data_IF_738971739850
#
_entry.id   IF_738971739850
#
_cell.length_a   1.000
_cell.length_b   1.000
_cell.length_c   1.000
_cell.angle_alpha   90.00
_cell.angle_beta   90.00
_cell.angle_gamma   90.00
#
_symmetry.space_group_name_H-M   'P 1'
#
loop_
_entity.id
_entity.type
_entity.pdbx_description
1 polymer ?
#
# COMPACT_ATOMS: atom_id res chain seq x y z
N UNK A 1 14.44 -51.03 -8.59
CA UNK A 1 13.77 -50.35 -9.29
C UNK A 1 12.97 -49.23 -7.94
N UNK A 2 12.23 -49.89 -7.15
CA UNK A 2 11.80 -49.45 -6.14
C UNK A 2 11.88 -48.03 -5.42
N UNK A 3 13.59 -47.91 -5.72
CA UNK A 3 13.70 -46.65 -4.77
C UNK A 3 13.63 -45.02 -5.98
N UNK A 4 13.45 -45.22 -7.22
CA UNK A 4 12.65 -43.94 -7.92
C UNK A 4 11.41 -43.82 -7.54
N UNK A 5 10.76 -44.96 -7.37
CA UNK A 5 9.15 -44.30 -7.17
C UNK A 5 9.21 -43.87 -5.68
N UNK A 6 9.81 -43.62 -4.97
CA UNK A 6 9.71 -43.00 -3.76
C UNK A 6 10.01 -41.71 -3.68
N UNK A 7 11.41 -41.14 -4.51
CA UNK A 7 11.92 -40.06 -4.42
C UNK A 7 10.86 -38.80 -5.07
N UNK A 8 10.11 -39.67 -6.20
CA UNK A 8 8.47 -39.13 -6.84
C UNK A 8 7.78 -38.31 -5.91
N UNK A 9 7.53 -39.43 -5.34
CA UNK A 9 6.09 -39.26 -4.05
C UNK A 9 6.74 -38.24 -3.51
N UNK A 10 7.35 -38.35 -2.77
CA UNK A 10 8.16 -37.17 -1.83
C UNK A 10 8.57 -36.05 -2.89
N UNK A 11 8.76 -35.77 -3.75
CA UNK A 11 9.05 -34.40 -4.23
C UNK A 11 7.46 -34.07 -4.69
N UNK A 12 6.62 -35.16 -5.17
CA UNK A 12 5.14 -34.58 -5.06
C UNK A 12 4.62 -34.41 -4.38
N UNK A 13 5.14 -34.57 -2.74
CA UNK A 13 4.38 -33.48 -1.35
C UNK A 13 5.10 -32.40 -1.28
N UNK A 14 6.54 -32.49 -1.54
CA UNK A 14 7.03 -31.10 -1.32
C UNK A 14 7.11 -29.94 -2.08
N UNK A 15 6.94 -30.28 -3.32
CA UNK A 15 6.75 -29.27 -4.34
C UNK A 15 5.42 -28.46 -4.17
N UNK A 16 3.92 -28.75 -4.15
CA UNK A 16 3.36 -27.98 -3.71
C UNK A 16 3.29 -26.96 -2.19
N UNK A 17 4.15 -27.00 -1.54
CA UNK A 17 4.55 -26.25 -0.51
C UNK A 17 5.81 -25.25 -0.96
N UNK A 18 6.27 -25.53 -1.72
CA UNK A 18 7.74 -25.16 -2.57
C UNK A 18 7.46 -23.84 -3.33
N UNK A 19 6.12 -24.45 -4.10
CA UNK A 19 5.67 -23.33 -5.33
C UNK A 19 4.70 -22.46 -4.74
N UNK A 20 3.54 -22.78 -3.26
CA UNK A 20 3.25 -21.85 -2.17
C UNK A 20 4.10 -20.73 -1.63
N UNK A 21 5.41 -21.10 -1.02
CA UNK A 21 6.31 -20.48 -0.49
C UNK A 21 6.80 -19.28 -1.70
N UNK A 22 7.13 -19.88 -2.79
CA UNK A 22 7.35 -18.83 -3.94
C UNK A 22 6.38 -17.85 -4.09
N UNK A 23 4.71 -18.46 -4.07
CA UNK A 23 4.30 -17.16 -4.19
C UNK A 23 3.84 -16.31 -3.31
N UNK A 24 4.34 -16.59 -2.21
CA UNK A 24 4.47 -16.07 -0.71
C UNK A 24 4.90 -14.56 -0.83
N UNK A 25 6.17 -14.89 -1.65
CA UNK A 25 7.10 -14.15 -1.69
C UNK A 25 7.16 -13.36 -2.67
N UNK A 26 6.58 -13.39 -3.80
CA UNK A 26 5.63 -12.88 -4.76
C UNK A 26 5.12 -11.71 -4.38
N UNK A 27 4.04 -12.11 -3.95
CA UNK A 27 2.82 -11.74 -3.27
C UNK A 27 3.53 -10.53 -2.02
N UNK A 28 4.84 -10.70 -0.93
CA UNK A 28 5.19 -10.12 -0.46
C UNK A 28 5.71 -8.85 -0.69
N UNK A 29 6.71 -8.98 -2.13
CA UNK A 29 7.30 -8.40 -3.24
C UNK A 29 6.44 -7.49 -3.44
N UNK A 30 5.61 -7.52 -4.16
CA UNK A 30 4.06 -6.66 -4.25
C UNK A 30 3.68 -5.46 -3.06
N UNK A 31 3.00 -6.39 -2.58
CA UNK A 31 2.97 -5.10 -1.19
C UNK A 31 3.61 -4.54 -0.99
N UNK A 32 5.28 -5.19 -0.44
CA UNK A 32 5.94 -4.08 -0.07
C UNK A 32 6.73 -2.93 -0.82
N UNK A 33 6.58 -2.88 -2.66
CA UNK A 33 6.31 -1.81 -3.31
C UNK A 33 5.16 -0.86 -3.39
N UNK A 34 4.25 -1.36 -3.66
CA UNK A 34 3.23 -0.93 -3.01
C UNK A 34 3.29 0.24 -2.21
N UNK A 35 3.77 -0.03 -1.14
CA UNK A 35 3.62 0.70 0.55
C UNK A 35 5.03 1.92 -0.17
N UNK A 36 5.81 1.24 -0.47
CA UNK A 36 7.26 2.35 -0.67
C UNK A 36 6.59 3.58 -1.61
N UNK A 37 5.71 3.24 -2.79
CA UNK A 37 4.99 4.16 -3.94
C UNK A 37 4.06 4.80 -2.89
N UNK A 38 2.97 4.14 -2.05
CA UNK A 38 2.44 5.08 -1.34
C UNK A 38 2.51 5.99 -0.79
N UNK A 39 4.58 5.77 0.34
CA UNK A 39 5.11 6.71 0.98
C UNK A 39 5.73 7.51 0.15
N UNK A 40 5.90 7.92 -0.78
CA UNK A 40 6.22 8.59 -1.69
C UNK A 40 5.54 9.25 -2.04
N UNK A 41 4.11 8.96 -2.66
CA UNK A 41 2.70 9.70 -2.81
C UNK A 41 2.51 10.66 -1.52
N UNK A 42 2.05 9.92 -0.39
CA UNK A 42 2.03 10.79 1.03
C UNK A 42 2.98 11.74 1.27
N UNK A 43 4.66 11.34 1.22
CA UNK A 43 5.46 12.32 1.46
C UNK A 43 5.29 14.00 0.61
N UNK A 44 5.07 13.39 -1.00
CA UNK A 44 5.03 14.42 -1.52
C UNK A 44 3.53 15.20 -1.34
N UNK A 45 2.38 15.28 -1.21
CA UNK A 45 1.06 15.70 -0.97
C UNK A 45 1.79 16.28 0.62
N UNK A 46 2.19 15.54 1.89
CA UNK A 46 2.36 16.46 3.09
C UNK A 46 3.10 17.74 2.42
N UNK A 47 4.20 17.58 1.95
CA UNK A 47 5.12 18.76 1.45
C UNK A 47 3.90 19.95 1.14
N UNK A 48 3.39 19.30 -0.39
CA UNK A 48 3.28 20.01 -0.85
C UNK A 48 1.64 21.02 0.46
N UNK A 49 1.03 19.90 1.07
CA UNK A 49 0.11 20.63 1.94
C UNK A 49 1.19 21.78 3.57
N UNK A 50 1.88 21.49 3.49
CA UNK A 50 2.95 22.62 4.44
C UNK A 50 2.95 23.89 3.87
N UNK A 51 2.96 24.14 2.67
CA UNK A 51 3.07 25.27 1.95
C UNK A 51 1.41 25.38 1.38
N UNK A 52 0.81 24.83 0.83
CA UNK A 52 -0.38 25.48 0.35
C UNK A 52 -1.55 24.74 1.44
N UNK A 53 -1.81 24.73 2.85
CA UNK A 53 -2.47 23.68 4.00
C UNK A 53 -4.51 24.16 3.41
N UNK A 54 -4.92 25.14 2.87
CA UNK A 54 -6.04 25.27 2.76
C UNK A 54 -6.57 24.80 0.68
N UNK A 55 -5.62 24.12 0.28
CA UNK A 55 -5.50 23.43 -0.87
C UNK A 55 -5.93 22.05 -0.80
N UNK A 56 -7.12 21.61 -0.12
CA UNK A 56 -6.96 20.16 -0.30
C UNK A 56 -7.21 18.89 -1.42
N UNK A 57 -7.62 19.77 -3.11
CA UNK A 57 -7.97 19.07 -3.96
C UNK A 57 -6.35 19.15 -4.53
N UNK A 58 -5.76 20.68 -4.78
CA UNK A 58 -4.38 20.28 -4.40
C UNK A 58 -3.31 19.35 -4.12
N UNK A 59 -3.98 19.19 -3.18
CA UNK A 59 -2.89 18.20 -2.21
C UNK A 59 -3.08 16.78 -2.75
N UNK A 60 -4.68 16.35 -2.77
CA UNK A 60 -4.84 15.23 -3.61
C UNK A 60 -4.21 14.56 -4.72
N UNK A 61 -4.32 15.90 -5.92
CA UNK A 61 -3.74 15.90 -6.66
C UNK A 61 -2.29 15.05 -7.43
N UNK A 62 -1.48 16.34 -5.91
CA UNK A 62 -0.16 15.27 -5.77
C UNK A 62 0.17 14.24 -5.65
N UNK A 63 -0.97 13.85 -4.93
CA UNK A 63 -0.65 12.33 -3.95
C UNK A 63 -0.92 10.97 -5.32
N UNK A 64 -2.22 11.95 -6.01
CA UNK A 64 -2.59 10.74 -7.34
C UNK A 64 -1.86 10.82 -8.16
N UNK A 65 -0.71 12.35 -9.07
CA UNK A 65 0.10 12.57 -9.57
C UNK A 65 1.16 11.43 -9.39
N UNK A 66 1.52 11.18 -7.90
CA UNK A 66 2.81 10.83 -7.89
C UNK A 66 2.65 9.08 -8.43
N UNK A 67 1.47 8.75 -8.23
CA UNK A 67 1.60 7.14 -8.21
C UNK A 67 1.16 6.81 -9.78
N UNK A 68 0.45 8.26 -11.02
CA UNK A 68 0.38 7.97 -12.37
C UNK A 68 1.69 7.20 -12.78
N UNK A 69 1.30 6.26 -14.02
CA UNK A 69 2.65 5.75 -14.92
C UNK A 69 3.44 4.90 -13.94
N UNK A 70 2.85 4.07 -13.14
CA UNK A 70 3.35 3.25 -12.14
C UNK A 70 2.64 1.94 -12.15
N UNK A 71 1.99 1.79 -13.03
CA UNK A 71 0.50 0.68 -12.99
C UNK A 71 -0.32 0.66 -11.97
N UNK A 72 -0.43 1.80 -11.38
CA UNK A 72 -1.20 1.86 -10.47
C UNK A 72 -2.38 2.64 -10.92
N UNK A 73 -3.57 2.18 -9.98
CA UNK A 73 -5.04 2.57 -10.24
C UNK A 73 -5.22 4.00 -9.25
N UNK A 74 -5.05 5.12 -9.49
CA UNK A 74 -5.35 6.34 -8.64
C UNK A 74 -6.91 6.55 -7.98
N UNK A 75 -7.41 5.54 -8.56
CA UNK A 75 -9.19 5.76 -8.46
C UNK A 75 -9.32 4.79 -7.00
N UNK A 76 -8.53 3.79 -6.50
CA UNK A 76 -8.42 3.03 -5.62
C UNK A 76 -8.07 3.88 -4.40
N UNK A 77 -7.39 4.87 -4.58
CA UNK A 77 -6.54 5.52 -3.24
C UNK A 77 -7.83 6.44 -2.55
N UNK A 78 -8.19 5.99 -1.35
CA UNK A 78 -8.90 6.98 -0.67
C UNK A 78 -7.45 7.92 -0.05
N UNK A 79 -7.29 9.22 0.17
CA UNK A 79 -6.84 10.40 0.82
C UNK A 79 -7.62 11.43 1.43
N UNK A 80 -6.87 11.24 2.72
CA UNK A 80 -7.63 11.82 3.91
C UNK A 80 -6.47 12.70 4.50
N UNK A 81 -6.68 14.24 4.84
CA UNK A 81 -6.02 15.00 4.74
C UNK A 81 -7.22 15.84 6.23
N UNK A 82 -5.54 15.59 7.11
CA UNK A 82 -6.39 16.50 8.87
C UNK A 82 -5.21 17.28 9.58
N UNK A 83 -5.31 18.18 9.65
CA UNK A 83 -6.96 18.89 10.53
C UNK A 83 -7.72 18.60 8.72
N UNK A 84 -9.18 18.87 9.23
CA UNK A 84 -10.13 19.34 8.12
C UNK A 84 -10.10 20.96 7.59
N UNK A 85 -10.39 20.52 6.13
CA UNK A 85 -10.15 22.11 5.54
C UNK A 85 -11.38 23.08 5.96
N UNK A 86 -10.61 24.00 6.37
CA UNK A 86 -10.91 25.48 7.01
C UNK A 86 -11.29 25.32 8.36
N UNK A 87 -10.16 24.33 9.29
CA UNK A 87 -10.18 24.30 10.58
C UNK A 87 -8.97 25.27 11.28
N UNK A 88 -9.43 25.40 12.57
CA UNK A 88 -8.85 26.40 13.03
C UNK A 88 -6.94 26.04 13.46
N UNK A 89 -7.26 24.63 13.04
CA UNK A 89 -6.08 24.40 13.37
C UNK A 89 -4.75 24.15 12.50
N UNK A 90 -5.60 24.22 11.14
CA UNK A 90 -4.72 24.88 10.06
C UNK A 90 -4.00 26.10 9.81
N UNK A 91 -3.01 25.84 10.96
CA UNK A 91 -2.24 27.41 11.33
C UNK A 91 -0.70 27.32 11.01
N UNK A 92 -0.03 27.96 11.02
CA UNK A 92 1.67 27.89 10.46
C UNK A 92 2.43 27.42 11.89
N UNK A 93 2.99 26.15 11.58
CA UNK A 93 2.93 26.02 12.44
C UNK A 93 2.64 24.35 13.62
N UNK A 94 1.56 24.17 12.65
CA UNK A 94 0.91 23.56 13.43
C UNK A 94 1.18 22.29 12.28
N UNK A 95 1.00 20.86 12.42
CA UNK A 95 1.53 19.64 11.65
C UNK A 95 -0.15 19.44 11.11
N UNK A 96 -0.01 18.99 9.83
CA UNK A 96 -0.72 18.27 8.80
C UNK A 96 -0.62 17.27 8.28
N UNK A 97 -1.46 16.19 8.14
CA UNK A 97 -1.11 14.83 8.28
C UNK A 97 -1.54 14.72 7.19
N UNK A 98 -0.98 13.80 6.01
CA UNK A 98 -1.73 13.28 4.74
C UNK A 98 -2.01 11.58 5.00
N UNK A 99 -2.58 11.16 5.47
CA UNK A 99 -3.18 10.00 4.81
C UNK A 99 -3.33 9.04 3.75
N UNK A 100 -2.76 8.65 3.11
CA UNK A 100 -3.06 7.26 1.73
C UNK A 100 -3.54 5.64 1.80
N UNK A 101 -4.54 5.55 1.46
CA UNK A 101 -5.09 4.26 1.75
C UNK A 101 -5.16 3.91 -0.24
N UNK A 102 -4.62 2.33 0.24
CA UNK A 102 -4.78 1.83 -1.08
C UNK A 102 -5.46 0.61 -1.17
N UNK A 103 -6.29 0.20 -1.73
CA UNK A 103 -6.91 -1.24 -2.14
C UNK A 103 -6.56 -1.91 -2.56
N UNK A 104 -5.58 -3.13 -2.84
CA UNK A 104 -5.17 -4.02 -3.40
C UNK A 104 -5.98 -5.38 -3.57
N UNK A 105 -7.14 -5.27 -3.06
CA UNK A 105 -7.74 -6.65 -3.24
C UNK A 105 -7.25 -7.75 -4.57
N UNK A 106 -7.86 -6.74 -5.76
CA UNK A 106 -7.81 -7.51 -6.55
C UNK A 106 -6.17 -7.67 -7.00
N UNK A 107 -5.29 -7.03 -6.96
CA UNK A 107 -3.73 -7.15 -7.14
C UNK A 107 -3.29 -8.60 -6.71
N UNK A 108 -3.98 -9.17 -5.53
CA UNK A 108 -3.37 -10.15 -4.52
C UNK A 108 -3.92 -11.69 -5.88
N UNK A 109 -2.65 -12.42 -5.67
CA UNK A 109 -2.51 -13.76 -6.46
C UNK A 109 -3.53 -14.68 -5.54
N UNK A 110 -2.99 -15.09 -3.91
CA UNK A 110 -3.15 -15.34 -2.98
C UNK A 110 -4.29 -15.12 -2.15
N UNK A 111 -5.39 -15.86 -1.74
CA UNK A 111 -6.61 -15.25 -0.37
C UNK A 111 -6.32 -14.56 0.62
N UNK A 112 -6.69 -13.40 0.69
CA UNK A 112 -6.63 -12.73 2.11
C UNK A 112 -6.67 -13.25 3.36
N UNK A 113 -7.64 -14.33 2.96
CA UNK A 113 -8.40 -15.09 3.95
C UNK A 113 -8.20 -16.53 3.66
N UNK A 114 -7.51 -17.57 4.58
CA UNK A 114 -7.67 -18.87 4.63
C UNK A 114 -7.95 -19.46 5.68
N UNK A 115 -8.92 -20.40 5.70
CA UNK A 115 -9.77 -21.19 7.07
C UNK A 115 -10.39 -20.02 7.45
N UNK A 116 -10.73 -18.93 7.69
CA UNK A 116 -11.24 -17.92 8.18
C UNK A 116 -10.18 -17.28 8.79
N UNK A 117 -8.85 -17.36 8.48
CA UNK A 117 -7.60 -17.04 9.45
C UNK A 117 -7.45 -15.32 8.34
N UNK A 118 -7.29 -14.07 8.42
CA UNK A 118 -6.72 -13.44 7.98
C UNK A 118 -5.03 -13.38 7.60
N UNK A 119 -4.73 -13.65 6.54
CA UNK A 119 -3.55 -13.88 6.15
C UNK A 119 -2.47 -12.66 6.03
N UNK A 120 -3.50 -11.43 4.92
CA UNK A 120 -2.82 -10.14 4.40
C UNK A 120 -3.97 -9.38 4.66
N UNK A 121 -3.48 -8.15 5.08
CA UNK A 121 -4.65 -6.84 5.02
C UNK A 121 -4.34 -6.25 3.34
N UNK A 122 -5.31 -6.00 2.71
CA UNK A 122 -5.75 -5.92 1.52
C UNK A 122 -5.72 -4.47 1.43
N UNK A 123 -6.13 -3.66 2.47
CA UNK A 123 -5.30 -2.51 2.55
C UNK A 123 -4.12 -1.53 2.98
N UNK A 124 -3.65 -0.99 2.04
CA UNK A 124 -1.71 -0.08 2.98
C UNK A 124 -2.31 1.07 3.46
N UNK A 125 -2.22 1.31 4.09
CA UNK A 125 -2.26 2.67 4.98
C UNK A 125 -0.74 3.39 4.95
N UNK A 126 -0.82 4.46 4.45
CA UNK A 126 0.39 5.16 4.53
C UNK A 126 0.33 6.60 5.81
N UNK A 127 1.28 7.14 6.27
CA UNK A 127 0.67 8.30 6.58
C UNK A 127 2.00 9.24 6.86
N UNK A 128 2.15 10.40 6.30
CA UNK A 128 3.23 11.56 6.24
C UNK A 128 2.49 12.95 6.69
N UNK A 129 3.19 13.35 7.47
CA UNK A 129 3.28 14.71 8.48
C UNK A 129 3.97 15.91 8.19
N UNK A 130 3.70 17.08 7.80
CA UNK A 130 4.23 18.17 7.56
C UNK A 130 3.83 19.14 8.73
N UNK A 131 5.16 20.21 8.80
CA UNK A 131 4.30 21.35 9.37
C UNK A 131 3.93 22.46 8.88
N UNK A 132 3.16 23.27 8.90
CA UNK A 132 2.87 24.56 7.67
C UNK A 132 3.42 25.36 8.38
N UNK A 133 4.28 25.70 6.96
CA UNK A 133 4.98 26.75 6.89
C UNK A 133 3.94 28.52 6.94
#
# INVERSE_FOLDING_TARGET
MRRRGSALVEFALVAPILVMLILLMVQYGLVMNRMLTLSHAAREAARYAAVHPQDDEAIRGKARGAMRGRGHRPERMNIVIEPAQGSPDRKPGRPIKVTVQYDMRDELFIPTEFFGIRIINPVVTVEATAMIE
#
